data_IF_993835298932
#
_entry.id   IF_993835298932
#
_cell.length_a   1.000
_cell.length_b   1.000
_cell.length_c   1.000
_cell.angle_alpha   90.00
_cell.angle_beta   90.00
_cell.angle_gamma   90.00
#
_symmetry.space_group_name_H-M   'P 1'
#
loop_
_entity.id
_entity.type
_entity.pdbx_description
1 polymer ?
#
# COMPACT_ATOMS: atom_id res chain seq x y z
N UNK A 1 -1.11 15.18 35.27
CA UNK A 1 -0.78 14.56 33.51
C UNK A 1 0.08 13.65 33.46
N UNK A 2 -0.97 12.04 33.22
CA UNK A 2 -0.32 10.95 33.12
C UNK A 2 -0.05 10.73 31.46
N UNK A 3 0.95 10.44 31.47
CA UNK A 3 1.76 10.46 30.04
C UNK A 3 1.17 8.97 29.61
N UNK A 4 0.24 9.32 28.36
CA UNK A 4 -0.20 7.47 28.25
C UNK A 4 0.93 7.05 27.40
N UNK A 5 1.88 6.05 27.42
CA UNK A 5 2.83 5.70 26.69
C UNK A 5 2.63 4.97 25.56
N UNK A 6 2.58 4.97 24.64
CA UNK A 6 2.34 4.87 23.09
C UNK A 6 2.39 3.19 23.34
N UNK A 7 1.87 2.18 22.68
CA UNK A 7 2.14 0.48 23.19
C UNK A 7 3.34 0.74 21.70
N UNK A 8 5.00 1.07 22.18
CA UNK A 8 5.48 0.80 20.75
C UNK A 8 5.37 -0.79 20.86
N UNK A 9 5.87 -1.47 19.95
CA UNK A 9 5.62 -3.03 19.23
C UNK A 9 6.63 -3.68 20.18
N UNK A 10 7.79 -2.93 20.88
CA UNK A 10 8.65 -2.84 21.62
C UNK A 10 8.39 -4.35 23.12
N UNK A 11 7.24 -5.14 22.65
CA UNK A 11 7.43 -6.35 23.20
C UNK A 11 7.43 -7.19 21.77
N UNK A 12 8.56 -7.05 21.16
CA UNK A 12 8.87 -7.94 19.92
C UNK A 12 7.71 -8.93 19.60
N UNK A 13 7.20 -8.82 18.92
CA UNK A 13 7.03 -10.08 18.07
C UNK A 13 7.50 -10.80 17.79
N UNK A 14 8.33 -12.30 18.50
CA UNK A 14 9.29 -12.98 17.71
C UNK A 14 9.60 -13.71 16.70
N UNK A 15 8.10 -13.60 15.68
CA UNK A 15 7.98 -13.59 14.63
C UNK A 15 8.51 -12.25 13.85
N UNK A 16 8.81 -11.11 14.00
CA UNK A 16 8.66 -10.59 13.33
C UNK A 16 10.62 -10.42 13.47
N UNK A 17 11.31 -10.71 14.64
CA UNK A 17 12.51 -10.52 14.89
C UNK A 17 13.30 -11.63 14.04
N UNK A 18 12.91 -12.65 13.20
CA UNK A 18 13.75 -13.58 12.40
C UNK A 18 13.57 -13.17 11.03
N UNK A 19 12.55 -12.13 10.08
CA UNK A 19 12.49 -11.92 9.22
C UNK A 19 13.21 -10.20 8.87
N UNK A 20 13.25 -10.23 7.58
CA UNK A 20 14.32 -9.12 6.83
C UNK A 20 12.63 -8.25 6.04
N UNK A 21 12.44 -7.60 6.40
CA UNK A 21 11.22 -6.46 6.77
C UNK A 21 11.55 -5.09 5.92
N UNK A 22 10.32 -4.69 5.01
CA UNK A 22 11.37 -3.32 4.57
C UNK A 22 9.73 -2.38 4.50
N UNK A 23 9.24 -1.34 5.05
CA UNK A 23 8.41 -0.78 4.45
C UNK A 23 8.49 0.50 3.09
N UNK A 24 7.80 0.28 2.04
CA UNK A 24 8.11 0.58 1.00
C UNK A 24 6.86 2.14 0.68
N UNK A 25 7.52 3.27 0.68
CA UNK A 25 7.03 4.27 0.37
C UNK A 25 6.94 5.10 -0.95
N UNK A 26 6.51 4.91 -1.64
CA UNK A 26 6.17 5.89 -3.07
C UNK A 26 5.63 7.29 -2.65
N UNK A 27 6.09 8.07 -3.04
CA UNK A 27 6.67 9.42 -2.90
C UNK A 27 6.82 10.64 -4.65
N UNK A 28 5.60 11.59 -4.38
CA UNK A 28 5.94 12.56 -5.79
C UNK A 28 5.37 13.88 -5.40
N UNK A 29 6.58 14.74 -5.58
CA UNK A 29 6.19 16.16 -4.54
C UNK A 29 6.16 16.48 -3.21
N UNK A 30 6.49 15.27 -2.22
CA UNK A 30 6.25 15.50 -0.78
C UNK A 30 7.36 15.61 0.16
N UNK A 31 7.94 16.28 -0.39
CA UNK A 31 9.08 17.05 0.40
C UNK A 31 8.73 18.04 1.66
N UNK A 32 7.32 18.27 2.24
CA UNK A 32 6.54 18.39 3.20
C UNK A 32 6.13 17.16 4.42
N UNK A 33 6.21 16.26 3.63
CA UNK A 33 5.04 14.82 4.11
C UNK A 33 6.24 13.68 4.32
N UNK A 34 7.46 13.61 3.34
CA UNK A 34 7.97 12.02 3.52
C UNK A 34 8.97 11.76 4.50
N UNK A 35 9.49 13.07 4.85
CA UNK A 35 10.09 12.78 6.36
C UNK A 35 10.04 12.63 7.61
N UNK A 36 8.40 13.12 7.72
CA UNK A 36 7.67 12.93 8.90
C UNK A 36 7.07 11.39 8.84
N UNK A 37 6.68 11.12 7.65
CA UNK A 37 6.37 9.12 7.24
C UNK A 37 7.52 8.11 7.90
N UNK A 38 8.91 8.51 7.64
CA UNK A 38 10.15 7.82 7.57
C UNK A 38 10.14 7.60 9.27
N UNK A 39 10.52 9.18 10.02
CA UNK A 39 10.57 9.04 11.15
C UNK A 39 9.38 8.49 12.09
N UNK A 40 8.36 8.72 11.61
CA UNK A 40 6.83 7.90 12.17
C UNK A 40 6.57 6.23 11.96
N UNK A 41 7.67 5.52 10.60
CA UNK A 41 7.96 4.46 10.88
C UNK A 41 8.67 4.03 12.04
N UNK A 42 10.49 4.69 11.70
CA UNK A 42 11.09 4.30 12.53
C UNK A 42 10.58 4.19 14.15
N UNK A 43 10.57 5.69 14.42
CA UNK A 43 9.43 5.40 15.56
C UNK A 43 8.91 4.25 16.52
N UNK A 44 8.19 4.06 15.43
CA UNK A 44 7.50 2.33 15.78
C UNK A 44 7.83 1.08 15.78
N UNK A 45 8.63 1.00 14.43
CA UNK A 45 9.80 0.02 14.44
C UNK A 45 11.27 0.59 14.03
N UNK A 46 11.85 0.31 14.70
CA UNK A 46 13.21 0.64 14.58
C UNK A 46 14.08 0.11 13.23
N UNK A 47 13.80 -1.11 13.64
CA UNK A 47 14.24 -2.62 12.58
C UNK A 47 13.26 -2.34 11.23
N UNK A 48 12.55 -1.72 11.19
CA UNK A 48 12.34 -1.98 9.53
C UNK A 48 12.58 -0.93 8.67
N UNK A 49 13.47 -1.43 7.69
CA UNK A 49 14.36 -0.74 6.76
C UNK A 49 12.86 -0.27 6.26
N UNK A 50 13.68 1.29 5.25
CA UNK A 50 12.62 1.92 4.81
C UNK A 50 12.95 2.28 3.28
N UNK A 51 12.53 1.89 2.11
CA UNK A 51 12.58 2.45 0.70
C UNK A 51 11.95 3.50 0.62
N UNK A 52 12.34 4.62 0.21
CA UNK A 52 11.27 5.84 -0.67
C UNK A 52 11.38 5.57 -2.07
N UNK A 53 10.56 5.51 -3.03
CA UNK A 53 10.63 5.34 -4.32
C UNK A 53 10.01 6.82 -4.76
N UNK A 54 10.71 7.77 -5.17
CA UNK A 54 10.14 9.00 -5.36
C UNK A 54 10.03 8.96 -7.34
N UNK A 55 8.87 9.24 -7.30
CA UNK A 55 8.24 8.83 -8.80
C UNK A 55 8.80 10.25 -9.64
N UNK A 56 9.76 10.65 -9.84
CA UNK A 56 10.30 11.72 -10.41
C UNK A 56 10.16 13.42 -9.75
N UNK A 57 10.11 13.83 -8.95
CA UNK A 57 10.06 14.87 -8.23
C UNK A 57 10.69 16.01 -8.51
N UNK A 58 10.07 17.20 -8.57
CA UNK A 58 10.85 18.49 -8.71
C UNK A 58 10.93 19.27 -7.81
N UNK A 59 10.75 18.70 -6.25
CA UNK A 59 10.80 19.02 -5.03
C UNK A 59 12.13 18.65 -4.25
N UNK A 60 12.33 19.02 -2.98
CA UNK A 60 13.75 18.34 -2.55
C UNK A 60 13.04 16.73 -1.99
N UNK A 61 11.93 16.11 -2.33
CA UNK A 61 11.30 15.04 -1.80
C UNK A 61 12.72 13.51 -1.35
N UNK A 62 13.21 13.39 -2.48
CA UNK A 62 14.67 12.38 -2.31
C UNK A 62 15.41 12.98 -1.59
N UNK A 63 15.88 14.08 -1.86
CA UNK A 63 16.92 14.92 -0.54
C UNK A 63 16.45 14.80 0.75
N UNK A 64 15.21 14.98 0.99
CA UNK A 64 14.96 14.87 2.40
C UNK A 64 14.73 13.09 2.52
N UNK A 65 14.41 12.24 2.21
CA UNK A 65 14.43 11.11 2.31
C UNK A 65 16.32 10.72 2.38
N UNK A 66 16.46 11.43 2.05
CA UNK A 66 18.43 10.57 1.61
C UNK A 66 18.61 11.00 3.35
N UNK A 67 18.74 12.06 3.50
CA UNK A 67 18.71 12.69 4.96
C UNK A 67 18.88 12.51 6.02
N UNK A 68 17.62 11.59 6.02
CA UNK A 68 17.13 10.61 6.58
C UNK A 68 18.09 8.70 6.96
N UNK A 69 18.71 9.18 5.81
CA UNK A 69 19.90 7.78 5.84
C UNK A 69 18.85 6.27 5.72
N UNK A 70 17.51 6.98 4.68
CA UNK A 70 16.99 5.71 4.15
C UNK A 70 17.20 5.05 2.47
N UNK A 71 16.80 4.28 2.23
CA UNK A 71 17.13 3.80 0.47
C UNK A 71 16.17 4.43 -0.25
N UNK A 72 16.98 5.21 -0.96
CA UNK A 72 16.19 6.48 -2.30
C UNK A 72 16.47 5.48 -3.25
N UNK A 73 15.18 5.29 -4.01
CA UNK A 73 15.24 5.14 -5.88
C UNK A 73 14.30 5.86 -6.52
N UNK A 74 15.05 6.65 -7.21
CA UNK A 74 14.57 7.92 -7.95
C UNK A 74 14.62 7.31 -9.17
N UNK A 75 13.35 7.75 -9.85
CA UNK A 75 12.74 7.96 -11.25
C UNK A 75 13.00 8.33 -12.15
N UNK A 76 13.68 8.35 -13.19
CA UNK A 76 13.94 9.70 -14.08
C UNK A 76 13.09 11.01 -14.40
N UNK A 77 11.77 10.20 -14.39
CA UNK A 77 10.55 11.07 -14.62
C UNK A 77 9.11 10.68 -13.89
N UNK A 78 8.00 10.80 -13.84
CA UNK A 78 6.65 10.39 -12.81
C UNK A 78 5.99 9.48 -14.16
N UNK A 79 6.26 8.17 -13.56
CA UNK A 79 5.51 7.39 -14.51
C UNK A 79 4.53 7.11 -13.55
N UNK A 80 3.99 7.67 -12.41
CA UNK A 80 2.81 7.49 -12.21
C UNK A 80 2.80 5.87 -10.77
N UNK A 81 1.80 6.34 -9.81
CA UNK A 81 1.78 5.45 -8.72
C UNK A 81 2.02 3.54 -8.61
N UNK A 82 1.93 3.26 -9.79
CA UNK A 82 1.60 2.16 -10.08
C UNK A 82 3.36 1.61 -10.11
N UNK A 83 4.00 2.35 -11.31
CA UNK A 83 5.48 2.28 -11.25
C UNK A 83 6.49 2.36 -10.08
N UNK A 84 6.13 2.98 -9.48
CA UNK A 84 6.57 3.53 -8.54
C UNK A 84 6.88 2.50 -7.19
N UNK A 85 5.54 2.38 -6.89
CA UNK A 85 5.00 0.74 -6.04
C UNK A 85 5.83 -0.35 -6.57
N UNK A 86 5.41 -0.91 -7.77
CA UNK A 86 6.60 -1.77 -8.37
C UNK A 86 7.82 -1.99 -8.29
N UNK A 87 8.64 -0.80 -8.28
CA UNK A 87 9.69 -0.69 -8.38
C UNK A 87 10.05 -0.55 -6.66
N UNK A 88 9.26 -0.15 -5.95
CA UNK A 88 9.48 -1.02 -4.74
C UNK A 88 9.31 -2.45 -4.06
N UNK A 89 8.58 -3.06 -4.76
CA UNK A 89 8.22 -4.16 -4.56
C UNK A 89 9.63 -5.14 -5.11
N UNK A 90 9.91 -4.49 -6.51
CA UNK A 90 11.27 -5.14 -7.04
C UNK A 90 12.69 -5.38 -6.23
N UNK A 91 12.43 -3.94 -5.54
CA UNK A 91 13.70 -3.75 -4.61
C UNK A 91 13.86 -4.31 -3.52
N UNK A 92 12.26 -4.69 -2.73
CA UNK A 92 12.00 -5.77 -1.46
C UNK A 92 12.72 -7.06 -2.33
N UNK A 93 11.88 -7.38 -3.56
CA UNK A 93 12.20 -8.65 -4.15
C UNK A 93 13.44 -8.88 -4.01
N UNK A 94 14.57 -8.55 -5.04
CA UNK A 94 15.70 -8.48 -5.74
C UNK A 94 16.82 -8.53 -4.22
N UNK A 95 16.14 -7.36 -3.19
CA UNK A 95 17.42 -7.86 -1.47
C UNK A 95 16.99 -8.47 -0.63
N UNK A 96 15.57 -9.80 -1.02
CA UNK A 96 15.41 -10.66 -0.29
C UNK A 96 14.52 -10.66 1.03
N UNK A 97 13.74 -9.45 1.27
CA UNK A 97 12.90 -8.99 2.13
C UNK A 97 11.84 -10.04 2.16
N UNK A 98 11.58 -10.85 3.02
CA UNK A 98 10.54 -11.51 3.44
C UNK A 98 9.24 -10.87 3.99
N UNK A 99 9.22 -9.94 4.31
CA UNK A 99 7.85 -8.83 4.28
C UNK A 99 7.94 -7.60 3.99
N UNK A 100 6.95 -7.33 3.72
CA UNK A 100 6.84 -6.03 3.21
C UNK A 100 5.69 -4.80 3.57
N UNK A 101 5.91 -3.74 4.03
CA UNK A 101 4.44 -2.88 4.31
C UNK A 101 4.63 -1.67 3.22
N UNK A 102 3.31 -1.34 2.22
CA UNK A 102 3.20 -0.22 1.80
C UNK A 102 2.76 0.97 2.60
N UNK A 103 3.44 2.24 2.74
CA UNK A 103 2.68 3.56 3.21
C UNK A 103 3.05 5.04 2.52
N UNK A 104 2.14 5.42 2.03
CA UNK A 104 2.06 6.33 0.70
C UNK A 104 2.66 7.69 1.67
N UNK A 105 3.75 8.18 0.73
CA UNK A 105 4.15 9.43 1.53
C UNK A 105 3.55 10.82 1.85
N UNK A 106 2.22 10.72 1.67
CA UNK A 106 1.61 11.63 2.34
C UNK A 106 0.83 11.51 3.75
N UNK A 107 1.54 11.09 4.51
CA UNK A 107 1.43 10.57 5.88
C UNK A 107 -0.46 10.35 6.25
N UNK A 108 -0.97 9.94 5.64
CA UNK A 108 -2.50 8.89 5.52
C UNK A 108 -2.09 7.93 6.33
N UNK A 109 -1.22 6.95 6.43
CA UNK A 109 -1.20 5.75 6.85
C UNK A 109 -0.47 5.99 7.94
N UNK A 110 -1.04 5.50 8.96
CA UNK A 110 -0.25 5.42 10.56
C UNK A 110 0.05 4.30 10.68
N UNK A 111 1.42 4.14 11.24
CA UNK A 111 2.49 2.88 11.36
C UNK A 111 1.73 2.81 12.50
N UNK A 112 1.08 3.10 13.60
CA UNK A 112 0.43 2.84 14.82
C UNK A 112 -0.82 1.18 14.09
N UNK A 113 -0.89 1.30 13.30
CA UNK A 113 -1.72 0.33 12.75
C UNK A 113 -1.18 -1.00 12.14
N UNK A 114 0.22 -0.69 12.21
CA UNK A 114 1.17 -2.04 11.28
C UNK A 114 0.58 -3.48 11.72
N UNK A 115 0.71 -3.23 13.25
CA UNK A 115 0.31 -4.69 14.22
C UNK A 115 -0.47 -4.92 13.42
N UNK A 116 -2.01 -4.32 13.87
CA UNK A 116 -2.84 -5.19 13.20
C UNK A 116 -3.23 -5.46 11.48
N UNK A 117 -2.25 -4.80 10.78
CA UNK A 117 -2.80 -4.99 9.52
C UNK A 117 -1.01 -6.16 9.38
N UNK A 118 0.26 -6.23 10.12
CA UNK A 118 0.43 -7.50 9.78
C UNK A 118 0.07 -8.96 10.52
N UNK A 119 -0.43 -9.30 11.59
CA UNK A 119 -0.97 -9.97 12.14
C UNK A 119 -1.58 -11.21 11.25
N UNK A 120 -2.40 -10.72 10.16
CA UNK A 120 -2.80 -12.14 9.53
C UNK A 120 -2.07 -12.64 8.27
N UNK A 121 -1.01 -12.03 7.66
CA UNK A 121 0.73 -12.16 7.22
C UNK A 121 1.14 -13.39 8.39
N UNK A 122 1.82 -12.41 9.17
CA UNK A 122 2.58 -13.31 10.34
C UNK A 122 1.91 -14.56 10.90
N UNK A 123 0.74 -15.17 11.01
CA UNK A 123 -0.53 -15.85 11.12
C UNK A 123 -0.42 -16.95 10.20
N UNK A 124 0.18 -16.53 8.97
CA UNK A 124 0.09 -17.43 7.65
C UNK A 124 -1.29 -17.74 7.53
N UNK A 125 -2.07 -16.51 7.63
CA UNK A 125 -3.47 -16.49 7.14
C UNK A 125 -4.04 -15.74 5.86
N UNK A 126 -3.22 -15.12 5.64
CA UNK A 126 -3.17 -14.19 4.40
C UNK A 126 -1.91 -14.05 3.72
N UNK A 127 -1.88 -13.91 2.36
CA UNK A 127 -0.52 -13.84 1.62
C UNK A 127 -0.31 -12.06 1.57
N UNK A 128 -1.34 -11.13 1.91
CA UNK A 128 -1.38 -10.06 1.43
C UNK A 128 -2.49 -9.60 2.55
N UNK A 129 -2.66 -8.65 3.45
CA UNK A 129 -3.27 -7.65 4.18
C UNK A 129 -3.72 -6.28 3.63
N UNK A 130 -4.70 -6.23 3.80
CA UNK A 130 -5.59 -4.48 3.37
C UNK A 130 -6.00 -3.81 4.29
N UNK A 131 -5.25 -2.13 4.77
CA UNK A 131 -6.39 -1.43 5.91
C UNK A 131 -7.08 -1.02 4.84
N UNK A 132 -8.65 -1.43 5.58
CA UNK A 132 -9.61 -0.95 5.21
C UNK A 132 -10.13 0.16 5.73
N UNK A 133 -10.57 1.10 5.15
CA UNK A 133 -11.37 2.23 6.08
C UNK A 133 -12.47 1.51 6.23
N UNK A 134 -13.29 0.75 5.81
CA UNK A 134 -14.90 0.69 5.93
C UNK A 134 -15.70 -0.64 6.91
N UNK A 135 -14.22 -1.33 7.10
CA UNK A 135 -14.47 -2.65 8.23
C UNK A 135 -14.81 -1.93 9.20
N UNK A 136 -14.53 -0.84 10.10
CA UNK A 136 -14.57 -0.58 11.61
C UNK A 136 -15.53 0.59 11.78
N UNK A 137 -16.29 0.80 12.48
CA UNK A 137 -17.98 1.67 13.13
C UNK A 137 -17.43 2.75 12.94
N UNK A 138 -16.11 3.43 12.69
CA UNK A 138 -15.46 4.61 13.31
C UNK A 138 -15.37 5.41 11.69
N UNK A 139 -16.64 5.56 11.30
CA UNK A 139 -16.32 6.18 10.01
C UNK A 139 -15.41 7.13 9.33
N UNK A 140 -14.77 6.43 8.36
CA UNK A 140 -13.63 7.83 7.20
C UNK A 140 -14.67 8.41 6.85
N UNK A 141 -14.53 9.72 6.79
CA UNK A 141 -15.32 11.30 6.66
C UNK A 141 -14.89 11.13 5.25
N UNK A 142 -16.03 10.63 4.04
CA UNK A 142 -15.65 11.10 2.76
C UNK A 142 -17.12 11.29 1.75
N UNK A 143 -16.83 12.39 0.91
CA UNK A 143 -18.17 12.56 0.59
C UNK A 143 -18.64 11.25 0.08
N UNK A 144 -20.53 11.91 0.01
CA UNK A 144 -21.21 10.67 -0.55
C UNK A 144 -21.13 10.39 -1.71
N UNK A 145 -20.78 10.70 -3.09
CA UNK A 145 -20.55 10.69 -3.78
C UNK A 145 -19.65 9.57 -4.11
N UNK A 146 -17.94 10.00 -3.59
CA UNK A 146 -16.82 8.84 -3.36
C UNK A 146 -17.66 7.82 -2.69
N UNK A 147 -18.10 7.92 -1.70
CA UNK A 147 -18.38 6.34 -0.93
C UNK A 147 -19.33 5.54 -1.56
N UNK A 148 -20.18 6.19 -2.58
CA UNK A 148 -21.20 5.53 -3.71
C UNK A 148 -19.90 4.87 -4.68
N UNK A 149 -19.50 5.47 -5.01
CA UNK A 149 -17.91 5.21 -6.03
C UNK A 149 -17.34 3.63 -5.63
N UNK A 150 -17.12 4.23 -4.23
CA UNK A 150 -16.06 3.14 -3.92
C UNK A 150 -16.93 1.91 -3.36
N UNK A 151 -18.00 2.13 -3.33
CA UNK A 151 -19.14 1.17 -3.31
C UNK A 151 -19.52 -0.08 -4.37
N UNK A 152 -19.29 0.63 -5.34
CA UNK A 152 -19.62 0.18 -6.80
C UNK A 152 -18.37 -0.49 -7.02
N UNK A 153 -16.94 -0.41 -6.85
CA UNK A 153 -15.91 -1.57 -7.37
C UNK A 153 -15.87 -1.81 -6.26
N UNK A 154 -16.40 -1.89 -5.18
CA UNK A 154 -16.28 -3.21 -4.05
C UNK A 154 -17.13 -4.10 -4.27
N UNK A 155 -18.34 -3.90 -4.81
CA UNK A 155 -19.14 -4.77 -5.09
C UNK A 155 -18.97 -5.31 -6.44
N UNK A 156 -18.29 -5.05 -7.56
CA UNK A 156 -17.78 -5.78 -8.72
C UNK A 156 -16.98 -6.37 -8.78
N UNK A 157 -15.63 -6.00 -7.48
CA UNK A 157 -14.63 -6.64 -7.09
C UNK A 157 -14.91 -7.74 -6.41
N UNK A 158 -16.02 -7.87 -5.76
CA UNK A 158 -16.20 -8.57 -4.90
C UNK A 158 -17.13 -10.19 -5.60
N UNK A 159 -17.64 -9.47 -6.79
CA UNK A 159 -18.36 -10.17 -7.32
C UNK A 159 -17.57 -11.06 -8.28
N UNK A 160 -16.24 -10.68 -8.80
CA UNK A 160 -15.39 -11.44 -9.54
C UNK A 160 -14.35 -12.21 -8.92
N UNK A 161 -13.76 -11.68 -7.39
CA UNK A 161 -12.97 -12.41 -6.81
C UNK A 161 -13.89 -13.32 -5.95
N UNK A 162 -15.22 -13.47 -5.71
CA UNK A 162 -15.69 -14.45 -5.21
C UNK A 162 -15.58 -14.10 -3.74
N UNK A 163 -14.95 -13.10 -3.27
CA UNK A 163 -14.39 -13.01 -1.80
C UNK A 163 -14.92 -11.31 -1.57
N UNK A 164 -15.87 -11.19 0.04
CA UNK A 164 -15.99 -9.56 -0.16
C UNK A 164 -15.29 -8.75 0.10
N UNK A 165 -15.12 -8.01 -0.12
CA UNK A 165 -13.67 -6.27 -0.62
C UNK A 165 -14.64 -5.60 -0.31
N UNK A 166 -14.28 -4.77 0.65
CA UNK A 166 -14.60 -3.64 1.16
C UNK A 166 -13.81 -2.36 0.92
N UNK A 167 -12.54 -1.70 0.36
CA UNK A 167 -11.84 -1.20 -0.05
C UNK A 167 -11.12 -1.52 -0.64
N UNK A 168 -11.08 -1.88 -2.32
CA UNK A 168 -10.37 -2.40 -2.91
C UNK A 168 -9.39 -0.83 -3.92
N UNK A 169 -9.55 0.19 -2.90
CA UNK A 169 -8.60 1.30 -3.19
C UNK A 169 -7.86 1.79 -1.87
N UNK A 170 -7.44 0.94 -1.13
CA UNK A 170 -6.32 0.96 -0.27
C UNK A 170 -4.81 0.53 -0.65
N UNK A 171 -3.97 2.21 -0.26
CA UNK A 171 -2.42 1.43 -0.97
C UNK A 171 -2.20 0.94 0.49
N UNK A 172 -2.93 0.90 1.89
CA UNK A 172 -2.12 0.41 2.89
C UNK A 172 -2.05 -1.23 3.30
N UNK A 173 -0.81 -1.82 2.71
CA UNK A 173 -0.91 -3.30 2.61
C UNK A 173 0.42 -3.91 3.79
N UNK A 174 0.22 -4.86 3.79
CA UNK A 174 1.20 -5.86 4.36
C UNK A 174 1.36 -6.86 3.41
N UNK A 175 2.37 -7.51 3.26
CA UNK A 175 2.59 -8.41 1.89
C UNK A 175 3.71 -9.68 2.44
N UNK A 176 3.96 -11.24 2.48
CA UNK A 176 4.75 -11.90 2.54
C UNK A 176 5.43 -12.38 1.31
N UNK A 177 6.41 -12.89 1.24
CA UNK A 177 7.46 -12.79 0.09
C UNK A 177 6.73 -13.34 -1.08
N UNK A 178 5.61 -14.31 -1.58
CA UNK A 178 4.74 -14.62 -2.14
C UNK A 178 4.26 -13.34 -2.95
N UNK A 179 3.76 -12.83 -1.80
CA UNK A 179 2.87 -11.31 -2.60
C UNK A 179 4.09 -9.95 -3.28
N UNK A 180 5.27 -10.16 -2.67
CA UNK A 180 6.47 -9.40 -3.18
C UNK A 180 6.65 -9.96 -4.23
N UNK A 181 7.23 -11.22 -4.82
CA UNK A 181 7.35 -11.81 -5.59
C UNK A 181 6.92 -11.70 -6.53
N UNK A 182 4.96 -11.92 -6.68
CA UNK A 182 4.29 -11.58 -7.51
C UNK A 182 3.88 -9.53 -7.85
N UNK A 183 3.91 -8.87 -7.22
CA UNK A 183 4.19 -7.42 -7.49
C UNK A 183 5.06 -7.06 -7.85
N UNK A 184 6.66 -7.49 -7.25
CA UNK A 184 7.42 -7.01 -8.18
C UNK A 184 7.60 -7.76 -9.85
N UNK A 185 7.27 -9.04 -10.06
CA UNK A 185 7.27 -9.46 -11.37
C UNK A 185 6.08 -8.76 -12.07
N UNK A 186 5.04 -8.70 -11.87
CA UNK A 186 3.43 -7.49 -12.50
C UNK A 186 3.02 -6.91 -11.08
N UNK A 187 2.54 -5.75 -11.75
CA UNK A 187 2.26 -4.77 -10.85
C UNK A 187 1.56 -3.45 -11.48
N UNK A 188 -0.19 -3.82 -11.56
CA UNK A 188 -1.06 -2.49 -12.91
C UNK A 188 -0.63 -1.47 -12.10
N UNK A 189 -0.34 -0.29 -13.69
CA UNK A 189 -0.18 0.84 -13.97
C UNK A 189 -1.03 2.12 -13.18
N UNK A 190 -2.17 1.77 -14.01
CA UNK A 190 -3.21 2.78 -14.29
C UNK A 190 -4.28 2.89 -12.85
N UNK A 191 -4.45 1.53 -12.47
CA UNK A 191 -5.46 1.55 -11.22
C UNK A 191 -4.86 0.57 -10.25
N UNK A 192 -3.78 0.59 -9.50
CA UNK A 192 -2.94 -0.09 -9.07
C UNK A 192 -3.53 -0.98 -8.18
N UNK A 193 -4.66 -0.46 -6.97
CA UNK A 193 -4.80 -0.96 -6.24
C UNK A 193 -6.05 -2.25 -6.11
N UNK A 194 -7.18 -1.57 -7.27
CA UNK A 194 -7.99 -2.18 -7.27
C UNK A 194 -8.03 -3.43 -8.54
N UNK A 195 -6.96 -3.57 -9.42
CA UNK A 195 -6.29 -4.52 -10.47
C UNK A 195 -5.31 -5.46 -10.10
N UNK A 196 -4.49 -4.78 -8.74
CA UNK A 196 -4.14 -5.80 -8.24
C UNK A 196 -5.02 -6.71 -7.01
N UNK A 197 -5.84 -6.34 -6.56
CA UNK A 197 -6.62 -6.83 -6.03
C UNK A 197 -7.53 -8.04 -7.23
N UNK A 198 -7.53 -8.26 -8.53
CA UNK A 198 -8.07 -8.42 -9.31
C UNK A 198 -7.08 -9.58 -9.54
N UNK A 199 -5.67 -9.17 -9.63
CA UNK A 199 -4.53 -10.26 -9.84
C UNK A 199 -4.12 -11.08 -8.64
N UNK A 200 -4.06 -10.54 -7.57
CA UNK A 200 -4.11 -11.60 -6.47
C UNK A 200 -4.70 -13.21 -6.60
N UNK A 201 -6.44 -12.69 -7.22
CA UNK A 201 -7.37 -13.99 -7.27
C UNK A 201 -6.71 -14.71 -7.88
N UNK A 202 -5.98 -14.42 -9.07
CA UNK A 202 -6.39 -14.74 -10.38
C UNK A 202 -4.77 -15.79 -9.93
N UNK A 203 -3.69 -15.63 -9.07
CA UNK A 203 -3.22 -15.87 -8.78
C UNK A 203 -3.00 -16.80 -7.51
N UNK A 204 -4.17 -16.80 -7.31
CA UNK A 204 -4.65 -17.76 -6.05
C UNK A 204 -3.63 -17.46 -4.40
N UNK A 205 -3.54 -16.07 -4.57
CA UNK A 205 -3.18 -15.33 -3.17
C UNK A 205 -4.13 -15.16 -2.76
N UNK A 206 -3.83 -15.32 -0.86
CA UNK A 206 -5.14 -15.14 -0.19
C UNK A 206 -5.03 -13.61 0.29
N UNK A 207 -5.74 -13.03 0.09
CA UNK A 207 -6.26 -11.42 0.52
C UNK A 207 -6.91 -11.47 2.09
N UNK A 208 -6.84 -11.12 2.95
CA UNK A 208 -7.55 -10.40 4.26
C UNK A 208 -7.27 -8.91 3.91
N UNK A 209 -8.66 -8.13 4.57
CA UNK A 209 -9.05 -6.91 4.92
C UNK A 209 -8.53 -6.76 6.44
N UNK A 210 -8.29 -5.81 6.78
CA UNK A 210 -8.24 -5.16 8.13
C UNK A 210 -8.68 -4.47 8.71
N UNK A 211 -9.59 -3.82 9.77
CA UNK A 211 -10.39 -2.25 10.10
C UNK A 211 -9.03 -1.62 10.19
N UNK A 212 -8.73 -0.45 9.51
CA UNK A 212 -7.30 0.90 10.00
C UNK A 212 -8.16 2.38 9.82
N UNK A 213 -7.87 2.87 10.78
CA UNK A 213 -7.91 4.03 11.07
C UNK A 213 -6.82 4.89 10.13
N UNK A 214 -7.45 5.44 9.28
CA UNK A 214 -6.54 7.10 8.19
C UNK A 214 -6.78 8.45 8.81
N UNK A 215 -5.20 8.86 9.11
CA UNK A 215 -5.11 10.27 9.66
C UNK A 215 -6.16 10.87 8.14
N UNK A 216 -6.08 12.44 8.72
CA UNK A 216 -5.86 13.52 7.87
C UNK A 216 -5.06 13.74 6.99
N UNK A 217 -4.92 14.00 5.75
CA UNK A 217 -3.82 14.63 5.10
C UNK A 217 -3.39 15.93 5.36
N UNK A 218 -2.04 16.15 5.95
CA UNK A 218 -1.31 16.80 6.13
C UNK A 218 -1.54 18.31 5.45
N UNK A 219 -1.20 17.83 4.01
CA UNK A 219 -1.11 18.63 3.03
C UNK A 219 -1.84 18.18 1.48
N UNK A 220 -2.39 19.19 0.78
CA UNK A 220 -3.02 19.02 -0.56
C UNK A 220 -4.20 18.46 -0.90
N UNK A 221 -4.53 19.62 -2.52
CA UNK A 221 -5.94 19.40 -2.28
C UNK A 221 -6.24 17.87 -3.13
N UNK A 222 -7.52 16.67 -3.12
CA UNK A 222 -7.84 16.04 -3.80
C UNK A 222 -8.73 16.73 -5.47
N UNK A 223 -7.77 16.31 -6.30
CA UNK A 223 -7.70 17.29 -7.39
C UNK A 223 -9.19 15.99 -8.29
N UNK A 224 -9.90 15.33 -7.50
CA UNK A 224 -11.14 14.94 -8.73
C UNK A 224 -12.45 15.82 -8.31
N UNK A 225 -12.95 16.22 -9.82
CA UNK A 225 -14.17 16.88 -9.62
C UNK A 225 -15.50 15.73 -10.01
N UNK A 226 -16.41 16.05 -9.94
CA UNK A 226 -17.90 14.93 -9.82
C UNK A 226 -17.56 14.17 -11.29
N UNK A 227 -17.60 15.09 -12.23
CA UNK A 227 -17.76 14.62 -14.05
C UNK A 227 -16.23 13.66 -14.50
N UNK A 228 -15.44 13.73 -13.21
CA UNK A 228 -14.20 13.22 -13.82
C UNK A 228 -14.07 11.91 -12.94
N UNK A 229 -14.72 11.78 -11.76
CA UNK A 229 -15.32 10.81 -10.65
C UNK A 229 -16.37 9.64 -12.05
N UNK A 230 -17.17 10.16 -12.88
CA UNK A 230 -18.03 8.99 -13.57
C UNK A 230 -16.53 8.63 -14.27
N UNK A 231 -15.92 9.56 -15.12
CA UNK A 231 -15.00 9.08 -16.12
C UNK A 231 -14.09 8.24 -15.78
N UNK A 232 -13.18 8.06 -14.28
CA UNK A 232 -12.53 7.49 -13.91
C UNK A 232 -13.37 5.61 -13.18
N UNK A 233 -14.29 6.38 -13.20
CA UNK A 233 -15.07 4.69 -12.53
C UNK A 233 -15.45 3.89 -14.16
N UNK A 234 -15.91 4.49 -14.96
CA UNK A 234 -15.98 3.91 -16.41
C UNK A 234 -14.56 3.07 -16.61
N UNK A 235 -13.04 4.14 -16.36
CA UNK A 235 -11.94 3.48 -16.97
C UNK A 235 -11.43 2.48 -15.83
N UNK A 236 -11.83 2.14 -15.10
CA UNK A 236 -11.79 1.40 -13.71
C UNK A 236 -12.21 0.09 -14.03
N UNK A 237 -13.59 0.06 -14.30
CA UNK A 237 -14.29 -0.80 -14.53
C UNK A 237 -13.48 -1.44 -16.21
N UNK A 238 -13.22 -0.82 -16.41
CA UNK A 238 -12.95 -1.45 -18.19
C UNK A 238 -11.46 -1.76 -17.75
N UNK A 239 -10.84 -1.40 -17.00
CA UNK A 239 -9.45 -1.70 -16.65
C UNK A 239 -9.13 -2.96 -16.25
N UNK A 240 -10.76 -3.22 -15.00
CA UNK A 240 -10.64 -4.53 -14.47
C UNK A 240 -11.06 -5.86 -15.42
N UNK A 241 -11.88 -5.01 -16.47
CA UNK A 241 -12.66 -6.27 -17.54
C UNK A 241 -11.52 -6.77 -18.19
N UNK A 242 -10.10 -5.89 -18.43
CA UNK A 242 -9.11 -5.93 -19.22
C UNK A 242 -8.38 -7.05 -18.54
N UNK A 243 -8.12 -6.51 -17.08
CA UNK A 243 -7.55 -7.96 -16.47
C UNK A 243 -7.57 -9.00 -16.38
N UNK A 244 -8.94 -9.42 -16.47
CA UNK A 244 -9.80 -10.76 -16.34
C UNK A 244 -8.80 -11.80 -17.45
N UNK A 245 -8.55 -10.78 -18.36
CA UNK A 245 -7.78 -11.68 -19.87
C UNK A 245 -6.79 -11.28 -20.05
N UNK A 246 -5.92 -10.38 -18.72
CA UNK A 246 -4.79 -10.57 -19.06
C UNK A 246 -4.33 -11.98 -18.98
N UNK A 247 -2.45 -12.59 -19.54
CA UNK A 247 -2.12 -13.45 -19.01
C UNK A 247 -1.42 -13.16 -18.00
N UNK A 248 -1.63 -14.64 -17.19
CA UNK A 248 -0.94 -14.86 -15.71
C UNK A 248 0.38 -14.53 -15.70
N UNK A 249 1.11 -13.91 -15.44
CA UNK A 249 2.79 -13.64 -15.37
C UNK A 249 3.09 -14.64 -14.45
N UNK A 250 4.16 -15.92 -14.28
CA UNK A 250 4.46 -16.60 -13.65
C UNK A 250 5.71 -16.33 -12.87
N UNK A 251 5.91 -15.59 -11.57
CA UNK A 251 6.99 -15.82 -10.80
C UNK A 251 7.83 -16.80 -10.87
N UNK A 252 9.37 -16.39 -12.05
CA UNK A 252 9.79 -17.64 -11.72
C UNK A 252 10.66 -17.35 -10.60
N UNK A 253 10.22 -18.50 -9.58
CA UNK A 253 10.76 -18.79 -8.34
C UNK A 253 12.40 -18.99 -9.33
N UNK A 254 13.71 -18.38 -9.20
CA UNK A 254 14.48 -18.62 -8.95
C UNK A 254 15.36 -19.40 -7.62
N UNK A 255 15.78 -20.90 -7.90
CA UNK A 255 16.39 -21.48 -6.55
C UNK A 255 16.92 -21.31 -5.90
#
# INVERSE_FOLDING_TARGET
MTELAQPTLRRRDPRLAALKRIAIVPAFNEEGSVGTVIDDIRSFDPDLEVVVVDDGSRDRTSAVAAERGVHVVRLPFNLGIGCAVQTGFRFAYENGFQLAVRLDGDGQHDPAQLPALLEPVLAGEADIAVGSRFTSAGGYRSTRSRRFGIGILARTVSALVRQRVTDPTSGFQALNRHGIALFAADYPHDYPEVEATVMLFKHRLRMKEVPVTMRERAAGQSSIGALRSVYYMVKVLLAIFVALFRRNVVPTEEP
#
